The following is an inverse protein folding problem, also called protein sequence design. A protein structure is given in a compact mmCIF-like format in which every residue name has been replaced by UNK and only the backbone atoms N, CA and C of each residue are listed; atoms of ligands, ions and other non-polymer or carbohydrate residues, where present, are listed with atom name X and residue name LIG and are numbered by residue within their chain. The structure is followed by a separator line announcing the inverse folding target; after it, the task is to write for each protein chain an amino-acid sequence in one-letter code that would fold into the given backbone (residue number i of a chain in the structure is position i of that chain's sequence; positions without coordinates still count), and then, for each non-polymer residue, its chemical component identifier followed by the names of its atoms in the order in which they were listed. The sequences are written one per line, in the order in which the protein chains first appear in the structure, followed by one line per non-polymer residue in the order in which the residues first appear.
data_IF_710158025086
#
_entry.id   IF_710158025086
#
_cell.length_a   1.000
_cell.length_b   1.000
_cell.length_c   1.000
_cell.angle_alpha   90.00
_cell.angle_beta   90.00
_cell.angle_gamma   90.00
#
_symmetry.space_group_name_H-M   'P 1'
#
loop_
_entity.id
_entity.type
_entity.pdbx_description
1 polymer ?
#
# COMPACT_ATOMS: atom_id res chain seq x y z
N UNK A 1 14.59 5.75 -18.63
CA UNK A 1 13.27 5.98 -17.17
C UNK A 1 12.61 4.93 -17.66
N UNK A 2 12.24 3.69 -16.51
CA UNK A 2 11.76 2.77 -16.76
C UNK A 2 9.99 3.17 -16.76
N UNK A 3 9.18 2.69 -18.12
CA UNK A 3 8.48 3.07 -18.10
C UNK A 3 7.31 2.79 -17.21
N UNK A 4 6.97 1.62 -16.34
CA UNK A 4 6.60 1.13 -15.15
C UNK A 4 6.79 2.07 -14.33
N UNK A 5 7.93 2.44 -13.76
CA UNK A 5 7.95 3.64 -12.79
C UNK A 5 6.98 4.84 -12.99
N UNK A 6 7.17 5.52 -14.02
CA UNK A 6 6.01 6.78 -14.31
C UNK A 6 4.76 6.45 -13.94
N UNK A 7 4.47 5.23 -14.73
CA UNK A 7 2.98 4.85 -14.40
C UNK A 7 2.74 4.38 -12.92
N UNK A 8 3.45 4.21 -12.24
CA UNK A 8 3.61 3.54 -10.62
C UNK A 8 3.28 5.57 -9.89
N UNK A 9 4.36 6.31 -10.32
CA UNK A 9 4.08 7.49 -9.71
C UNK A 9 2.78 8.41 -9.97
N UNK A 10 2.68 8.07 -11.53
CA UNK A 10 0.85 8.85 -11.84
C UNK A 10 -0.36 8.56 -10.96
N UNK A 11 -0.22 6.88 -10.91
CA UNK A 11 -0.81 6.44 -9.98
C UNK A 11 -0.65 6.61 -8.63
N UNK A 12 0.61 7.10 -8.01
CA UNK A 12 0.68 7.86 -6.73
C UNK A 12 0.24 9.16 -6.60
N UNK A 13 -0.11 10.17 -7.57
CA UNK A 13 -0.55 11.03 -8.06
C UNK A 13 -1.97 11.14 -7.59
N UNK A 14 -2.67 10.64 -8.43
CA UNK A 14 -4.27 9.94 -8.74
C UNK A 14 -4.29 9.30 -6.90
N UNK A 15 -3.76 8.87 -6.33
CA UNK A 15 -3.89 7.89 -4.82
C UNK A 15 -4.15 9.68 -3.70
N UNK A 16 -3.07 9.98 -4.02
CA UNK A 16 -2.80 11.01 -3.45
C UNK A 16 -4.40 12.34 -3.50
N UNK A 17 -4.43 12.47 -4.95
CA UNK A 17 -5.69 13.13 -4.57
C UNK A 17 -7.03 12.66 -4.34
N UNK A 18 -7.04 11.26 -4.20
CA UNK A 18 -8.22 10.68 -3.32
C UNK A 18 -8.25 10.51 -1.35
N UNK A 19 -6.80 11.34 -1.15
CA UNK A 19 -6.64 11.20 0.21
C UNK A 19 -5.78 9.78 0.62
N UNK A 20 -5.19 9.26 -0.57
CA UNK A 20 -4.78 7.61 0.20
C UNK A 20 -3.14 7.96 -0.47
N UNK A 21 -2.65 7.88 1.11
CA UNK A 21 -1.00 8.00 1.07
C UNK A 21 -0.57 6.65 0.74
N UNK A 22 -0.04 6.97 -0.11
CA UNK A 22 1.08 5.46 -1.18
C UNK A 22 3.04 5.95 -0.76
N UNK A 23 3.19 4.78 -1.10
CA UNK A 23 4.98 4.65 -0.95
C UNK A 23 5.48 4.23 -2.13
N UNK A 24 6.19 4.61 -3.07
CA UNK A 24 6.77 3.64 -3.87
C UNK A 24 8.43 3.11 -3.51
N UNK A 25 8.57 1.81 -3.81
CA UNK A 25 9.93 1.38 -3.33
C UNK A 25 10.29 0.52 -4.25
N UNK A 26 11.68 -0.15 -4.49
CA UNK A 26 12.17 -0.55 -5.22
C UNK A 26 12.17 -1.98 -4.29
N UNK A 27 11.20 -3.10 -5.29
CA UNK A 27 11.41 -4.42 -4.73
C UNK A 27 13.01 -5.25 -4.99
N UNK A 28 13.37 -5.34 -4.43
CA UNK A 28 14.95 -6.42 -4.13
C UNK A 28 14.67 -7.97 -3.67
N UNK A 29 14.90 -8.73 -5.03
CA UNK A 29 14.71 -10.22 -4.24
C UNK A 29 16.33 -10.20 -3.47
N UNK A 30 16.14 -11.16 -2.10
CA UNK A 30 17.83 -11.02 -1.60
C UNK A 30 17.47 -12.73 -2.21
N UNK A 31 19.05 -12.63 -2.05
CA UNK A 31 19.64 -14.16 -2.38
C UNK A 31 20.43 -14.29 -3.83
N UNK A 32 21.26 -13.55 -4.11
CA UNK A 32 22.27 -13.46 -5.15
C UNK A 32 23.31 -11.81 -5.08
N UNK A 33 24.54 -12.38 -5.39
CA UNK A 33 25.71 -11.32 -4.63
C UNK A 33 25.50 -10.24 -5.32
N UNK A 34 24.57 -9.61 -5.81
CA UNK A 34 24.02 -8.42 -6.14
C UNK A 34 22.57 -8.27 -5.98
N UNK A 35 22.05 -7.40 -5.42
CA UNK A 35 20.85 -7.30 -5.23
C UNK A 35 20.22 -6.93 -6.79
N UNK A 36 19.49 -7.77 -7.34
CA UNK A 36 18.63 -7.85 -8.48
C UNK A 36 17.60 -6.67 -8.19
N UNK A 37 17.55 -5.65 -8.63
CA UNK A 37 16.11 -4.87 -8.51
C UNK A 37 15.29 -5.60 -9.61
N UNK A 38 14.13 -6.29 -9.24
CA UNK A 38 13.01 -7.05 -9.72
C UNK A 38 11.80 -6.35 -10.38
N UNK A 39 11.40 -5.53 -9.40
CA UNK A 39 9.86 -4.41 -9.94
C UNK A 39 10.10 -3.03 -8.92
N UNK A 40 9.42 -2.41 -9.47
CA UNK A 40 8.62 -1.36 -8.58
C UNK A 40 7.46 -1.84 -8.09
N UNK A 41 7.46 -1.29 -6.54
CA UNK A 41 5.84 -1.63 -5.91
C UNK A 41 5.09 -0.29 -5.56
N UNK A 42 4.04 0.13 -5.32
CA UNK A 42 3.57 0.95 -4.87
C UNK A 42 2.60 0.19 -3.51
N UNK A 43 2.77 0.72 -2.63
CA UNK A 43 2.08 0.48 -1.02
C UNK A 43 1.45 1.44 -0.60
N UNK A 44 -0.02 1.40 -0.68
CA UNK A 44 -1.07 1.89 0.50
C UNK A 44 -0.56 1.62 1.89
N UNK A 45 -0.28 2.77 2.74
CA UNK A 45 0.57 2.96 3.85
C UNK A 45 -0.42 3.30 4.74
N UNK A 46 -0.85 2.24 6.04
CA UNK A 46 -1.83 2.36 6.89
C UNK A 46 -2.98 1.74 6.85
N UNK A 47 -3.76 1.85 8.28
CA UNK A 47 -5.00 1.58 7.84
C UNK A 47 -6.21 2.29 7.51
N UNK A 48 -5.90 3.55 8.14
CA UNK A 48 -6.49 4.45 7.62
C UNK A 48 -7.56 4.79 5.90
N UNK A 49 -5.62 4.45 5.21
CA UNK A 49 -5.50 4.80 3.70
C UNK A 49 -6.13 3.76 2.85
N UNK A 50 -6.03 2.17 3.50
CA UNK A 50 -6.44 1.00 3.25
C UNK A 50 -8.14 1.06 3.26
N UNK A 51 -8.90 2.00 4.31
CA UNK A 51 -9.92 2.18 4.76
C UNK A 51 -10.84 3.06 2.97
N UNK A 52 -10.31 4.04 2.89
CA UNK A 52 -10.09 4.85 2.06
C UNK A 52 -10.41 4.42 0.43
N UNK A 53 -9.11 3.78 0.16
CA UNK A 53 -8.97 2.84 -0.83
C UNK A 53 -10.09 1.89 -1.20
N UNK A 54 -10.40 1.31 -0.06
CA UNK A 54 -11.67 0.45 0.07
C UNK A 54 -13.28 0.91 -0.44
N UNK A 55 -13.14 2.49 0.25
CA UNK A 55 -13.97 2.96 -0.15
C UNK A 55 -14.55 3.49 -1.77
N UNK A 56 -13.01 4.42 -1.85
CA UNK A 56 -13.13 4.58 -3.25
C UNK A 56 -12.87 4.37 -4.23
N UNK A 57 -12.09 2.86 -4.26
CA UNK A 57 -11.61 1.93 -5.39
C UNK A 57 -12.05 0.61 -5.76
N UNK A 58 -11.66 0.16 -4.21
CA UNK A 58 -11.80 -1.63 -3.78
C UNK A 58 -10.92 -2.29 -4.97
N UNK A 59 -11.98 -3.58 -5.06
CA UNK A 59 -11.35 -4.42 -5.77
C UNK A 59 -12.75 -4.96 -6.78
N UNK A 60 -13.12 -5.08 -7.93
CA UNK A 60 -13.93 -5.49 -8.36
C UNK A 60 -13.81 -6.99 -8.79
N UNK A 61 -12.99 -7.74 -8.37
CA UNK A 61 -12.45 -8.87 -8.08
C UNK A 61 -13.27 -9.39 -6.43
N UNK A 62 -13.87 -10.22 -6.49
CA UNK A 62 -15.07 -10.65 -5.09
C UNK A 62 -13.72 -11.23 -4.24
N UNK A 63 -12.57 -12.05 -4.78
CA UNK A 63 -11.99 -12.50 -3.93
C UNK A 63 -10.85 -11.59 -2.87
N UNK A 64 -10.25 -10.74 -3.92
CA UNK A 64 -9.23 -9.25 -3.48
C UNK A 64 -10.44 -8.73 -2.40
N UNK A 65 -11.52 -8.66 -2.79
CA UNK A 65 -12.60 -7.47 -1.83
C UNK A 65 -12.70 -8.03 -0.51
N UNK A 66 -12.86 -9.90 -0.41
CA UNK A 66 -12.62 -10.37 0.34
C UNK A 66 -11.53 -10.38 1.21
N UNK A 67 -10.81 -10.59 0.96
CA UNK A 67 -9.19 -10.12 1.51
C UNK A 67 -8.86 -8.88 2.25
N UNK A 68 -9.23 -8.02 1.33
CA UNK A 68 -9.22 -6.88 1.80
C UNK A 68 -10.04 -6.68 3.16
N UNK A 69 -11.11 -6.97 2.98
CA UNK A 69 -12.29 -6.94 4.41
C UNK A 69 -11.72 -7.51 5.26
N UNK A 70 -11.21 -8.86 5.22
CA UNK A 70 -10.43 -9.32 6.11
C UNK A 70 -9.70 -9.09 6.81
N UNK A 71 -8.71 -8.48 6.17
CA UNK A 71 -7.54 -7.69 6.85
C UNK A 71 -7.85 -6.56 6.92
N UNK A 72 -9.01 -5.49 7.06
CA UNK A 72 -9.58 -4.35 7.76
C UNK A 72 -9.96 -4.97 9.27
N UNK A 73 -10.79 -6.24 8.87
CA UNK A 73 -11.35 -6.69 10.11
C UNK A 73 -10.39 -7.41 11.05
N UNK A 74 -9.38 -7.52 10.86
CA UNK A 74 -8.19 -8.14 11.46
C UNK A 74 -7.09 -6.64 12.53
N UNK A 75 -7.67 -6.00 11.85
CA UNK A 75 -6.81 -4.81 12.36
C UNK A 75 -8.06 -4.40 13.31
N UNK A 76 -9.10 -4.22 13.36
CA UNK A 76 -10.21 -4.55 14.01
C UNK A 76 -10.37 -4.85 15.71
N UNK A 77 -9.94 -6.00 15.33
CA UNK A 77 -9.41 -7.65 16.60
C UNK A 77 -8.58 -7.49 17.32
N UNK A 78 -7.15 -6.38 16.62
CA UNK A 78 -6.10 -6.27 17.28
C UNK A 78 -6.15 -4.91 17.62
N UNK A 79 -6.85 -4.45 18.31
CA UNK A 79 -6.55 -2.74 18.48
C UNK A 79 -6.05 -2.42 19.57
N UNK A 80 -4.58 -2.90 19.11
CA UNK A 80 -3.45 -1.93 19.88
C UNK A 80 -2.71 -0.67 18.94
N UNK A 81 -3.07 0.44 19.62
CA UNK A 81 -1.98 1.50 19.45
C UNK A 81 -1.44 1.41 18.28
N UNK A 82 -2.09 2.26 17.46
CA UNK A 82 -0.90 3.21 16.76
C UNK A 82 -0.23 3.75 17.76
N UNK A 83 1.42 3.19 17.83
CA UNK A 83 1.96 4.29 18.77
C UNK A 83 2.09 5.74 17.94
N UNK A 84 1.56 6.41 18.79
CA UNK A 84 1.32 7.94 18.61
C UNK A 84 2.56 7.89 19.25
N UNK A 85 3.85 8.21 18.28
CA UNK A 85 4.93 8.87 19.16
C UNK A 85 4.69 9.58 19.68
N UNK A 86 5.54 9.42 21.35
CA UNK A 86 5.33 10.04 22.48
C UNK A 86 6.65 10.75 22.10
N UNK A 87 6.17 12.32 21.89
CA UNK A 87 7.29 13.28 21.61
C UNK A 87 7.20 13.78 23.02
N UNK A 88 8.16 12.97 23.86
CA UNK A 88 8.95 14.08 25.08
C UNK A 88 10.61 13.88 24.46
#
# INVERSE_FOLDING_TARGET
MDTNSMLLENIGGMLTEMGIDSKLYLDTKAGVRRSTITSWKLAILGRDNLLRFCDRIGFSDVGKAGTLRAMLDSYRKHGSESPRRSMW
#
